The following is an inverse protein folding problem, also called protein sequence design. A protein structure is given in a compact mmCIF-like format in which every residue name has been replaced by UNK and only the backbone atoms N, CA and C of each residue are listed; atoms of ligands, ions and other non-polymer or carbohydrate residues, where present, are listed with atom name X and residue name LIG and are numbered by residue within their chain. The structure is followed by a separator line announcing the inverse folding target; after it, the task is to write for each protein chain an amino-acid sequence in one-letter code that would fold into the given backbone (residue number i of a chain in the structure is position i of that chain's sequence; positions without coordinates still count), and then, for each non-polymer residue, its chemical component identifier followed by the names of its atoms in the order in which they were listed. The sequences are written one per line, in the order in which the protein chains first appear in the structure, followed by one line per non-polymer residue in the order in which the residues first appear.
data_IF_781418809548
#
_entry.id   IF_781418809548
#
_cell.length_a   1.000
_cell.length_b   1.000
_cell.length_c   1.000
_cell.angle_alpha   90.00
_cell.angle_beta   90.00
_cell.angle_gamma   90.00
#
_symmetry.space_group_name_H-M   'P 1'
#
loop_
_entity.id
_entity.type
_entity.pdbx_description
1 polymer ?
#
# COMPACT_ATOMS: atom_id res chain seq x y z
N UNK A 1 7.45 -14.29 -22.06
CA UNK A 1 6.69 -14.23 -21.11
C UNK A 1 6.32 -13.02 -20.33
N UNK A 2 5.10 -12.44 -19.70
CA UNK A 2 5.63 -11.26 -18.43
C UNK A 2 5.54 -11.73 -17.15
N UNK A 3 6.54 -11.22 -16.60
CA UNK A 3 6.42 -11.30 -15.06
C UNK A 3 5.50 -10.44 -14.38
N UNK A 4 4.26 -11.24 -13.66
CA UNK A 4 3.48 -10.84 -12.80
C UNK A 4 4.08 -9.81 -11.94
N UNK A 5 4.14 -8.97 -11.58
CA UNK A 5 4.55 -7.86 -10.68
C UNK A 5 3.50 -8.00 -9.54
N UNK A 6 4.09 -8.39 -8.43
CA UNK A 6 3.01 -9.08 -7.39
C UNK A 6 3.86 -7.92 -5.85
N UNK A 7 2.61 -7.38 -5.05
CA UNK A 7 3.41 -6.42 -4.01
C UNK A 7 2.91 -7.27 -2.62
N UNK A 8 3.55 -7.17 -2.11
CA UNK A 8 3.58 -7.34 -0.36
C UNK A 8 3.56 -5.85 0.31
N UNK A 9 2.11 -5.63 0.84
CA UNK A 9 1.67 -4.75 1.46
C UNK A 9 1.71 -5.06 2.98
N UNK A 10 2.63 -4.72 3.81
CA UNK A 10 3.10 -5.10 5.25
C UNK A 10 2.08 -4.83 6.01
N UNK A 11 0.37 -5.14 6.12
CA UNK A 11 -0.52 -4.54 7.21
C UNK A 11 -0.21 -4.94 8.82
N UNK A 12 -0.22 -3.97 9.81
CA UNK A 12 0.34 -3.87 11.01
C UNK A 12 -0.97 -3.20 12.24
N UNK A 13 -2.02 -3.77 11.25
CA UNK A 13 -3.39 -3.50 11.59
C UNK A 13 -4.11 -4.78 11.84
N UNK A 14 -4.86 -5.38 13.12
CA UNK A 14 -5.32 -6.33 13.65
C UNK A 14 -4.95 -8.05 13.25
N UNK A 15 -3.73 -8.38 13.90
CA UNK A 15 -3.40 -9.04 13.74
C UNK A 15 -3.90 -9.92 15.79
N UNK A 16 -4.52 -9.17 16.54
CA UNK A 16 -5.33 -9.65 17.32
C UNK A 16 -6.80 -9.60 17.11
N UNK A 17 -7.57 -10.50 17.69
CA UNK A 17 -8.81 -10.45 17.55
C UNK A 17 -10.01 -10.58 15.80
N UNK A 18 -10.75 -11.03 16.14
CA UNK A 18 -12.03 -11.14 14.72
C UNK A 18 -13.18 -11.18 14.80
N UNK A 19 -14.11 -11.04 13.46
CA UNK A 19 -15.58 -11.77 13.66
C UNK A 19 -16.45 -10.17 12.79
N UNK A 20 -16.54 -10.02 11.96
CA UNK A 20 -17.66 -9.86 10.98
C UNK A 20 -18.75 -8.57 11.38
N UNK A 21 -19.77 -8.08 10.65
CA UNK A 21 -19.64 -8.02 9.14
C UNK A 21 -20.49 -6.56 8.77
N UNK A 22 -21.60 -6.04 7.44
CA UNK A 22 -22.20 -7.40 6.73
C UNK A 22 -22.01 -6.36 4.97
N UNK A 23 -22.16 -6.78 4.14
CA UNK A 23 -21.84 -6.54 2.56
C UNK A 23 -22.16 -5.59 1.99
N UNK A 24 -20.68 -5.18 0.89
CA UNK A 24 -20.20 -4.35 -0.16
C UNK A 24 -20.32 -5.69 -1.37
N UNK A 25 -19.92 -5.23 -2.88
CA UNK A 25 -20.03 -6.50 -3.91
C UNK A 25 -18.98 -6.21 -4.08
N UNK A 26 -18.31 -7.56 -4.64
CA UNK A 26 -16.64 -7.82 -3.89
C UNK A 26 -16.08 -8.48 -5.35
N UNK A 27 -16.36 -8.97 -6.61
CA UNK A 27 -16.06 -9.84 -7.26
C UNK A 27 -15.10 -9.61 -7.98
N UNK A 28 -13.92 -9.29 -7.64
CA UNK A 28 -12.65 -9.23 -8.17
C UNK A 28 -11.60 -9.86 -7.72
N UNK A 29 -11.40 -9.94 -5.79
CA UNK A 29 -10.95 -10.49 -4.78
C UNK A 29 -11.43 -11.55 -4.49
N UNK A 30 -10.96 -12.56 -4.26
CA UNK A 30 -10.98 -14.12 -4.15
C UNK A 30 -9.94 -14.94 -3.66
N UNK A 31 -9.65 -14.66 -2.05
CA UNK A 31 -8.50 -15.37 -1.77
C UNK A 31 -9.14 -16.65 -0.76
N UNK A 32 -8.61 -17.80 -1.71
CA UNK A 32 -9.18 -19.10 -1.16
C UNK A 32 -9.14 -20.13 0.33
N UNK A 33 -9.94 -20.31 0.56
CA UNK A 33 -9.49 -21.19 2.02
C UNK A 33 -9.48 -20.04 3.52
N UNK A 34 -9.58 -19.14 3.26
CA UNK A 34 -9.90 -18.24 4.17
C UNK A 34 -11.47 -18.17 4.69
N UNK A 35 -11.79 -18.46 5.85
CA UNK A 35 -13.05 -18.16 6.56
C UNK A 35 -13.63 -16.81 6.08
N UNK A 36 -14.68 -16.62 4.93
CA UNK A 36 -15.35 -15.20 4.65
C UNK A 36 -15.50 -14.52 6.47
N UNK A 37 -14.86 -13.39 6.37
CA UNK A 37 -14.50 -12.29 7.27
C UNK A 37 -14.75 -11.15 6.60
N UNK A 38 -16.43 -10.55 6.01
CA UNK A 38 -16.48 -9.26 5.64
C UNK A 38 -15.30 -8.51 5.71
N UNK A 39 -14.89 -7.86 7.42
CA UNK A 39 -13.82 -7.09 7.67
C UNK A 39 -12.33 -7.34 7.07
N UNK A 40 -11.58 -8.17 6.91
CA UNK A 40 -10.87 -8.51 5.98
C UNK A 40 -10.68 -8.17 4.65
N UNK A 41 -11.98 -8.27 3.96
CA UNK A 41 -12.26 -8.17 2.50
C UNK A 41 -12.69 -6.55 2.00
N UNK A 42 -13.62 -6.03 2.89
CA UNK A 42 -13.76 -4.64 2.57
C UNK A 42 -11.95 -4.13 2.82
N UNK A 43 -11.17 -4.36 3.64
CA UNK A 43 -10.53 -4.33 3.82
C UNK A 43 -9.31 -4.30 2.77
N UNK A 44 -9.56 -5.35 1.94
CA UNK A 44 -9.16 -5.74 1.19
C UNK A 44 -9.51 -4.82 -0.37
N UNK A 45 -10.53 -4.73 -0.33
CA UNK A 45 -11.08 -3.92 -1.43
C UNK A 45 -10.82 -2.52 -1.20
N UNK A 46 -10.15 -1.76 -0.23
CA UNK A 46 -9.99 -0.52 0.15
C UNK A 46 -8.49 -0.53 -0.44
N UNK A 47 -7.55 -1.58 -0.04
CA UNK A 47 -6.52 -1.63 -0.66
C UNK A 47 -6.19 -1.48 -1.97
N UNK A 48 -6.70 -2.36 -2.43
CA UNK A 48 -6.55 -2.66 -4.32
C UNK A 48 -7.01 -1.25 -4.41
N UNK A 49 -8.72 -0.89 -4.42
CA UNK A 49 -9.10 0.61 -4.96
C UNK A 49 -8.12 1.52 -4.72
N UNK A 50 -7.64 1.96 -3.40
CA UNK A 50 -6.49 3.08 -3.85
C UNK A 50 -5.61 3.34 -3.90
N UNK A 51 -4.82 1.54 -4.40
CA UNK A 51 -3.17 1.52 -5.26
C UNK A 51 -3.73 1.61 -6.78
N UNK A 52 -4.91 1.02 -7.10
CA UNK A 52 -5.78 1.55 -8.43
C UNK A 52 -6.32 2.58 -9.18
N UNK A 53 -6.42 3.51 -8.09
CA UNK A 53 -7.01 5.31 -8.10
C UNK A 53 -5.84 6.05 -8.17
N UNK A 54 -4.90 5.89 -6.96
CA UNK A 54 -3.52 6.48 -7.12
C UNK A 54 -2.50 6.44 -8.68
N UNK A 55 -2.59 4.66 -9.06
CA UNK A 55 -1.42 4.77 -9.63
C UNK A 55 -2.51 5.44 -11.28
N UNK A 56 -3.62 5.67 -11.24
CA UNK A 56 -4.39 6.11 -12.49
C UNK A 56 -4.56 7.63 -12.21
N UNK A 57 -4.44 8.25 -11.00
CA UNK A 57 -3.95 9.93 -11.11
C UNK A 57 -2.72 10.10 -11.07
N UNK A 58 -1.50 9.40 -10.94
CA UNK A 58 0.05 9.76 -11.05
C UNK A 58 -0.11 9.36 -12.68
N UNK A 59 -1.03 8.52 -13.64
CA UNK A 59 -0.87 8.49 -14.95
C UNK A 59 -1.58 9.34 -15.91
N UNK A 60 -2.32 10.13 -15.21
CA UNK A 60 -2.90 11.33 -15.75
C UNK A 60 -1.86 12.88 -15.82
N UNK A 61 -1.11 12.41 -15.09
CA UNK A 61 0.11 13.41 -14.95
C UNK A 61 -0.27 14.18 -14.11
N UNK A 62 -0.88 14.52 -13.51
CA UNK A 62 -1.99 15.55 -12.28
C UNK A 62 -1.01 15.69 -11.15
N UNK A 63 -0.24 14.18 -10.66
CA UNK A 63 0.59 14.62 -9.23
C UNK A 63 1.66 15.44 -9.62
N UNK A 64 2.51 15.77 -8.04
CA UNK A 64 2.98 17.02 -7.90
C UNK A 64 4.54 15.71 -7.96
N UNK A 65 5.25 16.72 -8.26
CA UNK A 65 7.00 16.12 -7.61
C UNK A 65 7.48 16.96 -6.91
N UNK A 66 7.89 16.03 -5.87
CA UNK A 66 8.40 16.82 -4.46
C UNK A 66 8.10 18.39 -4.67
N UNK A 67 8.43 18.74 -3.72
CA UNK A 67 8.47 20.44 -2.86
C UNK A 67 8.28 21.52 -4.09
N UNK A 68 7.85 21.43 -5.34
CA UNK A 68 8.07 21.87 -6.63
C UNK A 68 7.00 22.11 -7.07
N UNK A 69 6.41 22.87 -7.98
CA UNK A 69 5.60 23.30 -8.62
C UNK A 69 5.14 22.41 -10.18
N UNK A 70 6.42 21.49 -10.20
CA UNK A 70 6.44 20.60 -11.58
C UNK A 70 5.80 19.49 -11.10
N UNK A 71 5.10 18.69 -11.49
CA UNK A 71 4.06 17.82 -12.09
C UNK A 71 5.10 16.10 -12.39
N UNK A 72 4.76 15.38 -12.25
CA UNK A 72 5.19 13.96 -12.84
C UNK A 72 4.08 14.13 -14.33
N UNK A 73 5.27 13.48 -15.37
CA UNK A 73 4.77 13.25 -16.68
C UNK A 73 3.47 12.25 -16.60
N UNK A 74 2.68 12.07 -17.93
CA UNK A 74 1.80 11.04 -18.18
C UNK A 74 2.70 10.00 -18.13
N UNK A 75 1.50 8.86 -17.54
CA UNK A 75 2.49 7.27 -18.32
C UNK A 75 1.40 6.44 -18.89
N UNK A 76 2.35 6.28 -20.00
CA UNK A 76 1.47 5.46 -21.02
C UNK A 76 1.06 4.40 -20.74
N UNK A 77 1.75 3.65 -19.99
CA UNK A 77 1.86 2.08 -19.29
C UNK A 77 1.82 1.78 -17.79
N UNK A 78 1.03 2.46 -17.79
CA UNK A 78 0.79 2.05 -16.27
C UNK A 78 -0.38 1.48 -15.79
N UNK A 79 -0.01 -0.09 -15.74
CA UNK A 79 -1.05 -1.20 -15.53
C UNK A 79 -1.77 -1.22 -13.95
N UNK A 80 -3.17 -1.34 -13.55
CA UNK A 80 -3.60 -2.43 -12.34
C UNK A 80 -2.93 -2.91 -11.51
N UNK A 81 -2.68 -3.07 -10.56
CA UNK A 81 -2.40 -3.73 -10.05
C UNK A 81 -3.38 -5.15 -10.15
N UNK A 82 -2.61 -6.17 -9.82
CA UNK A 82 -4.22 -7.65 -9.11
C UNK A 82 -4.14 -7.38 -7.42
N UNK A 83 -4.83 -7.99 -6.72
CA UNK A 83 -4.72 -8.17 -5.74
C UNK A 83 -4.14 -10.02 -5.35
N UNK A 84 -3.27 -10.53 -4.57
CA UNK A 84 -2.82 -11.32 -4.18
C UNK A 84 -2.44 -12.07 -2.91
N UNK A 85 -2.66 -13.09 -2.61
CA UNK A 85 -3.17 -13.66 -0.92
C UNK A 85 -2.21 -14.36 -0.77
N UNK A 86 -0.92 -14.39 -1.62
CA UNK A 86 0.28 -15.01 -1.17
C UNK A 86 0.79 -14.20 -0.32
N UNK A 87 0.93 -13.13 -1.09
CA UNK A 87 1.40 -11.88 -0.16
C UNK A 87 0.76 -11.01 0.58
N UNK A 88 -0.47 -11.22 1.10
CA UNK A 88 -1.23 -10.58 2.21
C UNK A 88 -0.88 -11.61 2.74
N UNK A 89 -0.65 -13.03 2.94
CA UNK A 89 -0.01 -14.37 3.98
C UNK A 89 1.18 -14.15 4.05
N UNK A 90 2.15 -13.21 3.34
CA UNK A 90 3.35 -13.16 3.76
C UNK A 90 3.54 -11.49 4.26
N UNK A 91 3.01 -10.73 4.08
CA UNK A 91 2.82 -9.25 4.79
C UNK A 91 2.17 -9.74 6.21
N UNK A 92 1.10 -10.50 6.56
CA UNK A 92 0.28 -10.77 7.83
C UNK A 92 1.29 -11.58 8.52
N UNK A 93 2.28 -12.40 7.83
CA UNK A 93 3.03 -13.66 8.74
C UNK A 93 4.35 -12.85 9.30
N UNK A 94 4.86 -11.20 8.52
CA UNK A 94 5.89 -10.55 8.88
C UNK A 94 5.02 -9.25 10.07
N UNK A 95 3.90 -8.98 9.86
CA UNK A 95 2.61 -8.11 10.75
C UNK A 95 2.79 -8.48 12.28
N UNK A 96 2.76 -9.41 12.34
CA UNK A 96 2.47 -10.82 13.67
C UNK A 96 3.87 -10.58 14.10
N UNK A 97 4.81 -10.43 13.68
CA UNK A 97 6.30 -10.46 14.39
C UNK A 97 6.36 -8.72 15.47
N UNK A 98 5.21 -7.64 15.05
CA UNK A 98 5.29 -6.41 15.87
C UNK A 98 6.33 -5.59 15.42
N UNK A 99 7.29 -5.64 14.22
CA UNK A 99 8.86 -4.90 14.59
C UNK A 99 8.58 -3.99 13.25
N UNK A 100 9.03 -2.81 14.03
CA UNK A 100 8.77 -1.87 12.67
C UNK A 100 10.27 -2.29 11.87
N UNK A 101 10.55 -3.07 10.71
CA UNK A 101 11.89 -3.51 9.96
C UNK A 101 12.12 -2.40 8.63
N UNK A 102 13.00 -1.97 8.48
CA UNK A 102 13.55 -0.85 7.80
C UNK A 102 14.41 -1.67 6.48
N UNK A 103 14.73 -2.97 7.04
CA UNK A 103 15.65 -3.73 5.90
C UNK A 103 14.84 -3.86 4.46
N UNK A 104 14.59 -3.12 3.41
CA UNK A 104 14.04 -2.74 2.64
C UNK A 104 15.04 -3.79 1.40
N UNK A 105 14.84 -5.11 0.81
CA UNK A 105 15.56 -6.53 0.69
C UNK A 105 15.25 -6.01 -1.45
N UNK A 106 15.52 -5.11 -1.91
CA UNK A 106 15.05 -5.06 -3.03
C UNK A 106 15.27 -6.14 -4.33
N UNK A 107 15.73 -7.09 -4.17
CA UNK A 107 16.13 -8.01 -4.89
C UNK A 107 14.85 -9.28 -5.17
N UNK A 108 13.56 -9.13 -4.32
CA UNK A 108 12.53 -9.70 -4.26
C UNK A 108 11.74 -9.23 -3.80
N UNK A 109 10.62 -8.41 -4.13
CA UNK A 109 8.99 -7.65 -3.69
C UNK A 109 9.74 -6.89 -3.03
N UNK A 110 8.90 -5.26 -3.41
CA UNK A 110 8.56 -4.42 -2.57
C UNK A 110 8.15 -4.25 -1.14
N UNK A 111 8.13 -4.01 -0.17
CA UNK A 111 6.83 -3.24 0.87
C UNK A 111 6.83 -2.25 1.16
N UNK A 112 5.92 -1.49 1.64
CA UNK A 112 5.39 -0.21 2.93
C UNK A 112 5.14 -1.06 4.20
N UNK A 113 5.57 -0.09 5.04
CA UNK A 113 4.79 -0.52 6.31
C UNK A 113 4.52 1.10 6.96
N UNK A 114 3.49 0.60 8.13
CA UNK A 114 3.26 1.68 8.75
C UNK A 114 2.96 0.97 9.89
N UNK A 115 2.67 2.14 11.16
CA UNK A 115 2.08 1.69 12.61
C UNK A 115 1.74 2.58 13.36
N UNK A 116 0.45 2.72 13.65
CA UNK A 116 -0.26 3.42 14.23
C UNK A 116 0.02 3.44 16.38
N UNK A 117 0.98 4.09 16.60
CA UNK A 117 1.11 4.26 18.09
C UNK A 117 -0.16 4.82 19.05
N UNK A 118 -1.55 3.84 19.80
CA UNK A 118 -2.53 4.11 19.87
C UNK A 118 -2.28 4.35 21.29
N UNK A 119 -2.95 5.37 22.37
CA UNK A 119 -2.57 5.45 23.64
C UNK A 119 -3.89 4.18 23.98
N UNK A 120 -3.01 3.82 25.47
CA UNK A 120 -3.98 2.49 25.76
C UNK A 120 -5.24 2.43 26.62
N UNK A 121 -5.97 3.55 26.31
CA UNK A 121 -7.50 3.39 26.92
C UNK A 121 -8.31 3.59 25.48
N UNK A 122 -7.90 3.20 24.39
CA UNK A 122 -8.69 2.33 23.01
C UNK A 122 -9.19 0.87 23.83
N UNK A 123 -9.99 0.93 23.31
CA UNK A 123 -10.87 -0.91 23.23
C UNK A 123 -10.61 -1.57 21.65
N UNK A 124 -10.46 -2.35 21.76
CA UNK A 124 -10.21 -3.63 21.42
C UNK A 124 -11.28 -3.41 19.84
N UNK A 125 -12.66 -3.06 20.80
CA UNK A 125 -13.58 -3.30 19.53
C UNK A 125 -14.07 -2.16 18.63
N UNK A 126 -13.43 -1.11 18.79
CA UNK A 126 -13.10 0.35 18.06
C UNK A 126 -12.62 0.45 17.01
N UNK A 127 -11.76 -0.38 17.12
CA UNK A 127 -10.66 -0.31 16.36
C UNK A 127 -10.71 -1.34 14.77
N UNK A 128 -11.72 -2.53 15.61
CA UNK A 128 -12.19 -3.03 13.92
C UNK A 128 -13.27 -2.51 12.88
N UNK A 129 -13.62 -1.32 13.70
CA UNK A 129 -14.93 -0.31 13.06
C UNK A 129 -14.13 0.28 11.88
N UNK A 130 -12.55 0.86 12.50
CA UNK A 130 -12.05 1.83 11.37
C UNK A 130 -10.65 1.39 11.03
N UNK A 131 -10.72 0.29 10.91
CA UNK A 131 -8.90 -0.22 9.91
C UNK A 131 -9.24 -0.11 9.07
N UNK A 132 -10.57 -0.27 8.22
CA UNK A 132 -10.50 -0.20 6.99
C UNK A 132 -9.83 1.52 6.42
N UNK A 133 -10.30 2.77 7.15
CA UNK A 133 -9.94 3.81 7.08
C UNK A 133 -8.28 4.34 7.48
N UNK A 134 -8.06 3.42 8.63
CA UNK A 134 -7.03 3.81 9.04
C UNK A 134 -5.71 3.41 7.71
N UNK A 135 -6.12 2.10 7.40
CA UNK A 135 -5.52 1.98 5.93
C UNK A 135 -5.44 2.68 4.63
N UNK A 136 -6.35 3.34 4.76
CA UNK A 136 -6.75 4.48 3.62
C UNK A 136 -5.37 5.50 4.35
N UNK A 137 -5.46 5.86 5.72
CA UNK A 137 -5.19 7.09 5.70
C UNK A 137 -3.25 6.80 5.75
N UNK A 138 -2.90 5.75 6.30
CA UNK A 138 -1.55 5.16 5.58
C UNK A 138 -1.26 5.21 4.13
N UNK A 139 -2.03 4.67 3.43
CA UNK A 139 -1.77 4.78 1.93
C UNK A 139 -1.92 6.01 1.73
N UNK A 140 -2.51 7.14 2.02
CA UNK A 140 -2.37 8.58 1.71
C UNK A 140 -1.46 8.96 2.26
N UNK A 141 -0.74 8.76 3.13
CA UNK A 141 0.33 8.88 4.15
C UNK A 141 1.63 8.54 3.20
N UNK A 142 1.76 7.31 2.22
CA UNK A 142 2.31 6.76 1.74
C UNK A 142 2.56 7.71 0.29
N UNK A 143 1.05 8.19 -0.01
CA UNK A 143 1.38 8.71 -1.23
C UNK A 143 2.11 10.12 -1.33
N UNK A 144 1.75 10.38 0.01
CA UNK A 144 2.25 11.93 0.02
C UNK A 144 3.80 12.28 0.12
N UNK A 145 4.46 11.83 0.58
CA UNK A 145 5.87 11.55 0.52
C UNK A 145 6.31 11.97 -1.02
N UNK A 146 5.33 11.64 -2.48
CA UNK A 146 5.47 12.50 -3.35
C UNK A 146 5.78 13.85 -3.44
N UNK A 147 5.14 14.68 -1.95
CA UNK A 147 4.71 15.85 -1.98
C UNK A 147 5.60 16.33 -0.68
N UNK A 148 6.09 15.55 -0.09
CA UNK A 148 6.82 15.61 0.61
C UNK A 148 8.68 16.01 0.98
N UNK A 149 8.83 14.95 0.08
CA UNK A 149 9.88 14.24 -0.46
C UNK A 149 10.85 15.80 -1.38
N UNK A 150 11.98 15.71 -1.62
CA UNK A 150 12.41 16.17 -2.79
C UNK A 150 12.32 15.85 -4.57
N UNK A 151 11.96 16.63 -5.79
CA UNK A 151 11.48 16.31 -6.45
C UNK A 151 12.60 15.06 -6.84
N UNK A 152 12.07 13.68 -7.85
CA UNK A 152 12.88 12.89 -8.71
C UNK A 152 13.31 13.66 -9.50
N UNK A 153 14.19 13.72 -10.24
CA UNK A 153 15.33 14.04 -10.97
C UNK A 153 14.59 13.69 -12.71
N UNK A 154 15.20 14.44 -13.89
CA UNK A 154 14.20 14.54 -15.02
C UNK A 154 14.18 13.64 -15.37
N UNK A 155 14.67 12.81 -15.54
CA UNK A 155 14.35 10.78 -15.62
C UNK A 155 13.71 10.15 -15.10
N UNK A 156 13.17 10.49 -13.80
CA UNK A 156 12.48 9.54 -12.70
C UNK A 156 13.32 8.46 -12.72
N UNK A 157 14.51 8.42 -12.20
CA UNK A 157 15.03 7.26 -11.40
C UNK A 157 15.39 7.69 -10.14
N UNK A 158 15.03 6.62 -9.41
CA UNK A 158 15.21 6.73 -8.25
C UNK A 158 16.97 6.67 -7.64
N UNK A 159 17.04 7.29 -6.80
CA UNK A 159 18.53 7.28 -5.79
C UNK A 159 18.27 7.36 -4.54
N UNK A 160 19.74 6.82 -3.75
CA UNK A 160 19.56 6.28 -2.40
C UNK A 160 18.90 7.85 -1.20
N UNK A 161 18.90 9.04 -2.67
CA UNK A 161 19.07 10.13 -1.54
C UNK A 161 17.67 10.71 -2.10
N UNK A 162 16.56 9.62 -3.03
CA UNK A 162 15.46 10.05 -3.08
C UNK A 162 14.81 8.50 -2.01
N UNK A 163 15.13 8.55 -0.44
CA UNK A 163 14.42 7.22 0.16
C UNK A 163 13.53 8.13 0.81
N UNK A 164 12.99 9.85 1.29
CA UNK A 164 11.97 9.96 1.43
C UNK A 164 10.47 9.39 0.35
N UNK A 165 11.08 9.76 -0.55
CA UNK A 165 9.76 9.16 -1.36
C UNK A 165 9.57 7.61 -1.72
N UNK A 166 10.05 6.87 -0.99
CA UNK A 166 10.22 5.52 -1.09
C UNK A 166 8.71 5.17 -0.91
N UNK A 167 7.73 5.51 0.20
CA UNK A 167 6.64 4.94 0.16
C UNK A 167 5.66 5.16 -0.79
N UNK A 168 5.94 6.40 -1.94
CA UNK A 168 5.16 6.71 -3.18
C UNK A 168 5.64 5.80 -4.39
N UNK A 169 6.78 5.61 -4.39
CA UNK A 169 7.30 5.03 -5.68
C UNK A 169 7.06 3.54 -5.63
N UNK A 170 7.01 2.75 -4.43
CA UNK A 170 6.33 1.71 -3.76
C UNK A 170 4.92 1.29 -4.44
N UNK A 171 4.10 2.35 -4.15
CA UNK A 171 2.43 2.27 -4.25
C UNK A 171 1.95 2.34 -5.56
N UNK A 172 3.30 3.26 -6.47
CA UNK A 172 3.41 3.49 -8.24
C UNK A 172 4.26 2.77 -8.80
N UNK A 173 4.44 1.46 -8.32
CA UNK A 173 5.62 1.26 -8.95
C UNK A 173 6.69 1.54 -9.36
N UNK A 174 7.21 2.71 -9.74
CA UNK A 174 8.48 3.36 -10.12
C UNK A 174 9.29 2.94 -9.69
N UNK A 175 9.76 2.44 -8.94
CA UNK A 175 10.95 1.42 -9.04
C UNK A 175 10.78 0.06 -9.55
N UNK A 176 11.42 0.48 -10.73
CA UNK A 176 11.96 -0.91 -11.65
C UNK A 176 13.26 -1.61 -11.10
N UNK A 177 12.94 -2.67 -10.36
CA UNK A 177 13.79 -3.78 -10.03
C UNK A 177 14.45 -4.04 -11.10
N UNK A 178 15.76 -3.62 -11.44
CA UNK A 178 16.90 -4.17 -12.42
C UNK A 178 17.34 -5.88 -12.34
#
# INVERSE_FOLDING_TARGET
MAPITSVVISLLLLECTVIHSEVFRYSEINCPNQNFDLFHEITRARIFHEHNYLRTVLASGTQQNGRTSVRFPTATNMSLLKYDCGLEEIAKNISKLCRKDFNHNFNFVGSNNATLDLPGTFIDWDLSHYVSDIVHEFIREWWSASVSGAPLAADLTPTPADGDMIPFLQVTMLVRIF
#
